data_IF_568852168724
#
_entry.id   IF_568852168724
#
_cell.length_a   1.000
_cell.length_b   1.000
_cell.length_c   1.000
_cell.angle_alpha   90.00
_cell.angle_beta   90.00
_cell.angle_gamma   90.00
#
_symmetry.space_group_name_H-M   'P 1'
#
loop_
_entity.id
_entity.type
_entity.pdbx_description
1 polymer ?
#
# COMPACT_ATOMS: atom_id res chain seq x y z
N UNK A 1 -5.88 50.23 40.94
CA UNK A 1 -6.32 50.43 39.57
C UNK A 1 -5.82 49.66 38.57
N UNK A 2 -5.79 48.66 38.76
CA UNK A 2 -7.07 47.58 37.78
C UNK A 2 -6.50 47.92 36.11
N UNK A 3 -5.47 47.49 35.48
CA UNK A 3 -5.25 47.38 34.56
C UNK A 3 -3.43 46.26 34.31
N UNK A 4 -3.98 44.82 34.44
CA UNK A 4 -2.30 44.13 34.49
C UNK A 4 -3.12 42.16 34.48
N UNK A 5 -4.10 42.19 34.32
CA UNK A 5 -4.71 41.12 34.01
C UNK A 5 -5.26 40.99 32.81
N UNK A 6 -5.01 39.01 32.46
CA UNK A 6 -5.70 38.67 31.29
C UNK A 6 -4.71 38.61 30.41
N UNK A 7 -3.54 37.56 30.09
CA UNK A 7 -2.63 37.40 28.76
C UNK A 7 -2.03 35.97 29.19
N UNK A 8 -2.89 35.67 29.18
CA UNK A 8 -2.27 33.84 29.38
C UNK A 8 -3.01 32.72 28.89
N UNK A 9 -4.03 33.03 28.56
CA UNK A 9 -5.23 31.67 27.85
C UNK A 9 -5.35 31.46 26.43
N UNK A 10 -4.13 31.14 25.30
CA UNK A 10 -4.56 31.12 24.47
C UNK A 10 -3.51 30.04 23.79
N UNK A 11 -2.83 29.33 23.91
CA UNK A 11 -1.44 28.33 23.49
C UNK A 11 -1.10 27.30 24.28
N UNK A 12 -2.62 26.24 24.68
CA UNK A 12 -2.91 24.76 24.91
C UNK A 12 -3.16 23.81 24.32
N UNK A 13 -4.19 23.85 23.15
CA UNK A 13 -4.37 22.76 22.23
C UNK A 13 -3.41 22.13 21.11
N UNK A 14 -2.29 21.87 21.67
CA UNK A 14 -1.38 21.10 20.97
C UNK A 14 -1.74 20.02 20.81
N UNK A 15 -2.69 19.61 19.71
CA UNK A 15 -3.01 19.04 18.62
C UNK A 15 -2.12 17.31 18.81
N UNK A 16 -2.42 16.46 20.04
CA UNK A 16 -2.20 15.25 20.28
C UNK A 16 -2.32 14.16 19.02
N UNK A 17 -2.28 15.28 17.78
CA UNK A 17 -2.44 13.97 16.39
C UNK A 17 -1.10 13.54 16.66
N UNK A 18 -1.40 11.72 17.45
CA UNK A 18 -0.81 10.73 16.93
C UNK A 18 -0.33 10.35 16.11
N UNK A 19 0.39 9.40 15.41
CA UNK A 19 0.72 8.79 14.01
C UNK A 19 -0.90 8.39 13.82
N UNK A 20 -1.48 9.11 12.85
CA UNK A 20 -2.47 8.51 11.89
C UNK A 20 -1.98 7.06 11.06
N UNK A 21 -1.65 6.04 12.46
CA UNK A 21 -1.47 4.61 12.05
C UNK A 21 -2.16 4.09 10.59
N UNK A 22 -2.20 4.56 9.28
CA UNK A 22 -2.56 3.63 8.35
C UNK A 22 -2.58 2.04 9.39
N UNK A 23 -3.88 2.01 9.36
CA UNK A 23 -4.01 0.32 10.19
C UNK A 23 -3.42 -0.67 8.92
N UNK A 24 -2.32 -1.65 9.42
CA UNK A 24 -1.61 -2.45 9.04
C UNK A 24 -2.90 -3.54 8.35
N UNK A 25 -3.53 -3.26 6.96
CA UNK A 25 -4.73 -4.40 6.64
C UNK A 25 -4.27 -5.30 6.34
N UNK A 26 -2.84 -5.52 6.28
CA UNK A 26 -2.45 -7.05 5.72
C UNK A 26 -1.01 -7.48 6.44
N UNK A 27 -1.65 -8.49 6.87
CA UNK A 27 -0.65 -9.57 7.43
C UNK A 27 -0.21 -10.32 6.64
N UNK A 28 1.18 -10.36 6.63
CA UNK A 28 2.19 -11.47 5.98
C UNK A 28 2.92 -12.32 6.79
N UNK A 29 2.83 -13.44 6.51
CA UNK A 29 3.98 -14.54 7.46
C UNK A 29 4.27 -16.02 7.17
N UNK A 30 5.37 -16.16 7.50
CA UNK A 30 5.71 -17.54 7.09
C UNK A 30 5.42 -18.78 7.70
N UNK A 31 4.57 -18.51 8.95
CA UNK A 31 4.34 -19.88 9.78
C UNK A 31 2.78 -20.13 9.77
N UNK A 32 2.24 -18.98 9.34
CA UNK A 32 1.09 -18.92 9.54
C UNK A 32 0.35 -18.40 11.27
N UNK A 33 1.27 -18.08 11.93
CA UNK A 33 1.02 -18.01 13.11
C UNK A 33 1.67 -16.11 13.72
N UNK A 34 2.64 -16.03 13.21
CA UNK A 34 3.02 -14.67 13.65
C UNK A 34 2.86 -13.96 12.14
N UNK A 35 2.16 -12.71 12.29
CA UNK A 35 1.96 -11.89 11.24
C UNK A 35 2.84 -10.53 10.84
N UNK A 36 3.41 -10.15 10.53
CA UNK A 36 3.99 -8.53 10.01
C UNK A 36 3.34 -7.80 8.85
N UNK A 37 3.75 -6.38 9.03
CA UNK A 37 3.46 -5.74 7.07
C UNK A 37 4.19 -6.35 6.44
N UNK A 38 5.34 -6.65 6.61
CA UNK A 38 6.55 -6.91 5.39
C UNK A 38 6.60 -8.53 6.09
N UNK A 39 6.92 -9.24 5.11
CA UNK A 39 7.82 -10.50 5.49
C UNK A 39 9.34 -9.63 5.05
N UNK A 40 10.14 -10.69 5.95
CA UNK A 40 11.50 -9.98 5.94
C UNK A 40 12.37 -11.72 5.65
N UNK A 41 13.40 -11.19 4.80
CA UNK A 41 14.59 -12.12 4.14
C UNK A 41 13.75 -12.64 2.51
N UNK A 42 14.35 -13.33 2.05
CA UNK A 42 14.38 -13.99 0.42
C UNK A 42 12.93 -15.01 1.06
N UNK A 43 12.14 -14.96 0.11
CA UNK A 43 11.38 -16.48 0.12
C UNK A 43 11.82 -17.43 -0.05
N UNK A 44 12.49 -17.72 -0.97
CA UNK A 44 13.57 -19.03 -1.28
C UNK A 44 15.20 -18.92 -0.72
N UNK A 45 15.80 -20.04 -0.20
CA UNK A 45 17.12 -19.94 -0.15
C UNK A 45 17.90 -19.56 -1.25
N UNK A 46 18.28 -17.96 -1.00
CA UNK A 46 19.40 -17.95 -2.00
C UNK A 46 20.69 -17.60 -2.33
N UNK A 47 21.37 -18.97 -1.28
CA UNK A 47 22.02 -20.27 -1.21
C UNK A 47 21.80 -21.18 -2.52
N UNK A 48 20.62 -21.50 -2.72
CA UNK A 48 20.55 -22.61 -3.36
C UNK A 48 20.90 -22.51 -4.98
N UNK A 49 21.29 -23.78 -5.55
CA UNK A 49 21.98 -23.91 -6.78
C UNK A 49 20.94 -23.69 -7.70
N UNK A 50 20.52 -23.75 -8.22
CA UNK A 50 19.65 -24.17 -9.52
C UNK A 50 20.59 -25.22 -10.55
N UNK A 51 19.35 -26.30 -10.32
CA UNK A 51 20.09 -27.33 -11.64
C UNK A 51 18.86 -27.41 -12.50
N UNK A 52 19.28 -27.58 -14.07
CA UNK A 52 17.88 -27.85 -14.95
C UNK A 52 17.00 -29.06 -14.03
N UNK A 53 15.77 -29.02 -14.24
CA UNK A 53 15.08 -30.03 -13.79
C UNK A 53 14.76 -30.10 -12.17
N UNK A 54 15.35 -28.79 -11.57
CA UNK A 54 14.93 -28.65 -10.12
C UNK A 54 13.88 -27.92 -10.18
N UNK A 55 13.45 -28.33 -8.73
CA UNK A 55 11.64 -27.70 -8.53
C UNK A 55 11.92 -27.12 -7.26
N UNK A 56 11.23 -25.83 -6.72
CA UNK A 56 11.65 -25.09 -4.98
C UNK A 56 10.36 -24.54 -5.41
N UNK A 57 9.66 -25.22 -3.84
CA UNK A 57 8.31 -24.76 -3.21
C UNK A 57 8.10 -24.14 -2.02
N UNK A 58 8.04 -22.86 -2.03
CA UNK A 58 8.06 -21.99 -0.74
C UNK A 58 6.50 -21.22 -0.34
N UNK A 59 5.83 -21.37 0.90
CA UNK A 59 4.56 -21.16 1.47
C UNK A 59 4.70 -19.88 2.15
N UNK A 60 3.77 -19.00 2.16
CA UNK A 60 3.74 -17.64 2.74
C UNK A 60 2.45 -17.97 3.00
N UNK A 61 1.73 -17.07 4.02
CA UNK A 61 0.55 -16.84 4.70
C UNK A 61 0.29 -15.19 4.31
N UNK A 62 -0.93 -14.85 4.30
CA UNK A 62 -1.60 -13.34 3.68
C UNK A 62 -3.02 -13.50 4.87
N UNK A 63 -2.55 -12.40 5.67
CA UNK A 63 -4.27 -12.36 6.44
C UNK A 63 -4.70 -10.93 6.36
N UNK A 64 -5.64 -10.85 6.17
CA UNK A 64 -6.71 -9.65 6.13
C UNK A 64 -6.87 -9.01 7.29
N UNK A 65 -5.79 -8.02 8.03
CA UNK A 65 -6.24 -7.43 9.19
C UNK A 65 -7.26 -6.68 9.13
N UNK A 66 -7.67 -6.06 8.00
CA UNK A 66 -8.81 -5.06 7.55
C UNK A 66 -10.08 -5.94 8.47
N UNK A 67 -11.09 -4.59 8.55
CA UNK A 67 -12.49 -5.04 8.82
C UNK A 67 -13.53 -5.71 8.10
N UNK A 68 -13.44 -5.51 6.49
CA UNK A 68 -14.49 -5.71 5.68
C UNK A 68 -13.20 -6.96 4.94
N UNK A 69 -14.20 -7.69 4.04
CA UNK A 69 -14.24 -8.06 3.07
C UNK A 69 -13.00 -7.91 1.72
N UNK A 70 -12.14 -7.99 1.28
CA UNK A 70 -11.11 -7.96 -0.03
C UNK A 70 -11.04 -8.62 -0.82
N UNK A 71 -10.59 -7.68 -1.24
CA UNK A 71 -9.35 -8.80 -2.74
C UNK A 71 -8.00 -8.92 -2.54
N UNK A 72 -7.47 -10.06 -2.05
CA UNK A 72 -6.44 -10.55 -2.56
C UNK A 72 -5.34 -10.35 -4.18
N UNK A 73 -4.42 -10.12 -3.93
CA UNK A 73 -3.33 -10.36 -4.95
C UNK A 73 -2.31 -10.14 -5.41
N UNK A 74 -1.63 -11.14 -6.22
CA UNK A 74 -0.21 -11.64 -5.61
C UNK A 74 0.84 -11.49 -7.30
N UNK A 75 1.47 -10.20 -7.79
CA UNK A 75 2.26 -10.03 -8.89
C UNK A 75 3.33 -10.32 -8.70
N UNK A 76 4.02 -10.71 -9.41
CA UNK A 76 5.11 -10.98 -9.75
C UNK A 76 5.74 -9.35 -10.90
N UNK A 77 7.09 -9.16 -10.34
CA UNK A 77 7.51 -7.31 -10.67
C UNK A 77 8.65 -7.60 -11.00
N UNK A 78 9.09 -7.70 -12.32
CA UNK A 78 10.28 -7.06 -12.48
C UNK A 78 10.50 -6.41 -13.72
N UNK A 79 10.89 -5.53 -13.98
CA UNK A 79 11.85 -4.23 -14.94
C UNK A 79 13.16 -5.59 -15.43
N UNK A 80 13.53 -6.68 -14.48
CA UNK A 80 14.45 -6.94 -14.80
C UNK A 80 13.95 -8.89 -14.54
N UNK A 81 12.25 -9.26 -14.81
CA UNK A 81 12.19 -10.44 -14.66
C UNK A 81 12.83 -11.15 -15.83
N UNK A 82 14.09 -12.00 -15.20
CA UNK A 82 15.29 -12.53 -15.56
C UNK A 82 14.81 -12.84 -17.30
N UNK A 83 16.34 -12.82 -17.93
CA UNK A 83 16.40 -13.81 -19.17
C UNK A 83 16.40 -15.46 -19.02
N UNK A 84 16.40 -15.81 -17.65
CA UNK A 84 15.43 -17.41 -17.57
C UNK A 84 13.93 -16.96 -17.77
N UNK A 85 13.24 -16.28 -17.36
CA UNK A 85 11.88 -16.60 -17.97
C UNK A 85 11.65 -15.78 -19.18
N UNK A 86 12.05 -15.17 -19.57
CA UNK A 86 12.43 -14.61 -20.60
C UNK A 86 12.72 -15.94 -22.15
N UNK A 87 13.38 -16.38 -21.67
CA UNK A 87 13.59 -17.43 -22.37
C UNK A 87 12.96 -18.79 -22.62
N UNK A 88 11.88 -19.23 -21.22
CA UNK A 88 11.41 -19.93 -21.28
C UNK A 88 11.88 -21.21 -20.44
N UNK A 89 12.96 -20.71 -19.85
CA UNK A 89 13.84 -21.66 -19.26
C UNK A 89 13.83 -21.63 -17.56
N UNK A 90 12.60 -20.56 -17.04
CA UNK A 90 12.10 -20.76 -15.42
C UNK A 90 10.53 -20.37 -15.89
N UNK A 91 10.09 -21.36 -14.97
CA UNK A 91 8.48 -20.78 -14.39
C UNK A 91 8.05 -20.75 -13.28
N UNK A 92 7.51 -19.85 -13.39
CA UNK A 92 6.76 -19.70 -11.87
C UNK A 92 5.75 -19.54 -11.92
N UNK A 93 5.17 -20.39 -10.44
CA UNK A 93 3.25 -20.49 -10.33
C UNK A 93 2.78 -20.36 -9.27
N UNK A 94 1.95 -19.51 -8.91
CA UNK A 94 1.30 -19.32 -7.85
C UNK A 94 0.21 -19.93 -7.30
N UNK A 95 0.16 -20.54 -6.32
CA UNK A 95 -1.66 -21.46 -6.10
C UNK A 95 -1.63 -20.81 -4.80
N UNK A 96 -3.05 -21.20 -4.91
CA UNK A 96 -3.74 -20.93 -3.35
C UNK A 96 -5.35 -21.26 -3.34
N UNK A 97 -5.51 -22.48 -2.42
CA UNK A 97 -6.65 -23.42 -2.83
C UNK A 97 -6.78 -23.78 -4.13
N UNK A 98 -8.11 -23.41 -4.93
CA UNK A 98 -8.20 -23.91 -6.55
C UNK A 98 -7.55 -22.48 -7.72
N UNK A 99 -6.75 -22.32 -6.66
CA UNK A 99 -6.71 -20.87 -7.93
C UNK A 99 -4.90 -21.16 -8.38
N UNK A 100 -4.95 -22.05 -9.24
CA UNK A 100 -3.51 -21.67 -9.74
C UNK A 100 -2.83 -20.69 -10.80
N UNK A 101 -1.72 -20.22 -11.02
CA UNK A 101 -1.35 -19.72 -12.52
C UNK A 101 -0.15 -19.57 -12.40
N UNK A 102 0.42 -20.06 -13.70
CA UNK A 102 1.64 -20.17 -14.00
C UNK A 102 2.44 -19.11 -14.85
N UNK A 103 3.28 -18.29 -14.90
CA UNK A 103 3.93 -17.56 -15.82
C UNK A 103 5.35 -18.00 -16.59
N UNK A 104 5.40 -17.36 -17.82
CA UNK A 104 7.01 -18.09 -18.28
C UNK A 104 7.16 -17.29 -19.66
N UNK A 105 6.86 -15.68 -18.97
CA UNK A 105 6.81 -14.86 -20.04
C UNK A 105 7.33 -13.54 -19.09
N UNK A 106 8.19 -12.70 -19.91
CA UNK A 106 8.56 -11.11 -19.16
C UNK A 106 8.03 -10.06 -18.59
N UNK A 107 7.90 -9.38 -17.87
CA UNK A 107 6.79 -8.38 -17.40
C UNK A 107 6.44 -8.62 -16.18
N UNK A 108 5.85 -7.25 -15.71
CA UNK A 108 4.25 -7.62 -14.72
C UNK A 108 3.82 -8.66 -15.00
N UNK A 109 3.65 -9.42 -14.16
CA UNK A 109 2.51 -10.43 -13.99
C UNK A 109 1.49 -10.71 -13.18
N UNK A 110 0.16 -10.82 -13.11
CA UNK A 110 -0.82 -11.17 -12.09
C UNK A 110 -0.43 -13.02 -11.92
N UNK A 111 -0.08 -13.27 -10.90
CA UNK A 111 -0.14 -14.54 -10.42
C UNK A 111 -1.44 -15.29 -9.89
N UNK A 112 -1.77 -14.30 -8.92
CA UNK A 112 -3.26 -15.23 -7.93
C UNK A 112 -4.07 -13.73 -8.07
N UNK A 113 -5.48 -13.92 -8.09
CA UNK A 113 -6.32 -12.97 -7.72
C UNK A 113 -8.10 -13.31 -7.16
N UNK A 114 -7.60 -13.61 -5.34
CA UNK A 114 -8.49 -14.03 -4.76
C UNK A 114 -9.42 -12.98 -4.21
N UNK A 115 -11.11 -13.52 -4.83
CA UNK A 115 -11.63 -12.43 -4.01
C UNK A 115 -12.47 -12.75 -3.07
N UNK A 116 -13.10 -12.31 -2.18
CA UNK A 116 -13.51 -12.67 -1.05
C UNK A 116 -13.06 -13.11 0.16
N UNK A 117 -11.81 -12.32 0.54
CA UNK A 117 -10.89 -12.85 1.54
C UNK A 117 -11.23 -11.94 2.61
N UNK A 118 -12.25 -12.54 3.77
CA UNK A 118 -12.97 -12.19 4.96
C UNK A 118 -12.34 -11.36 5.56
N UNK A 119 -12.43 -10.58 6.87
CA UNK A 119 -11.68 -10.29 7.76
C UNK A 119 -10.84 -11.30 8.43
N UNK A 120 -9.98 -10.79 8.87
CA UNK A 120 -9.54 -12.03 9.86
C UNK A 120 -8.50 -13.62 9.19
N UNK A 121 -9.11 -13.39 8.12
CA UNK A 121 -8.92 -15.39 6.83
C UNK A 121 -7.42 -14.94 6.79
N UNK A 122 -6.82 -15.84 7.10
CA UNK A 122 -5.44 -16.33 6.25
C UNK A 122 -5.93 -17.22 5.54
N UNK A 123 -4.90 -17.04 4.34
CA UNK A 123 -4.98 -17.50 2.60
C UNK A 123 -3.58 -17.84 2.97
N UNK A 124 -3.22 -19.30 2.90
CA UNK A 124 -1.90 -20.25 2.38
C UNK A 124 -1.49 -19.43 0.52
N UNK A 125 -0.68 -18.70 0.59
CA UNK A 125 0.17 -18.55 -1.13
C UNK A 125 1.37 -19.79 -0.96
N UNK A 126 1.57 -20.79 -1.79
CA UNK A 126 2.17 -21.49 -2.59
C UNK A 126 2.87 -20.76 -3.64
N UNK A 127 4.09 -20.46 -3.72
CA UNK A 127 5.12 -20.29 -4.95
C UNK A 127 6.16 -21.15 -5.39
N UNK A 128 6.02 -21.89 -6.39
CA UNK A 128 6.61 -22.90 -6.90
C UNK A 128 7.36 -22.37 -8.12
N UNK A 129 8.88 -22.60 -7.97
CA UNK A 129 9.66 -22.44 -9.09
C UNK A 129 10.41 -23.57 -9.68
N UNK A 130 10.00 -23.37 -11.21
CA UNK A 130 10.83 -24.71 -11.69
C UNK A 130 11.43 -24.23 -12.87
N UNK A 131 12.77 -24.67 -12.91
CA UNK A 131 14.11 -25.12 -13.69
C UNK A 131 13.93 -26.15 -14.83
N UNK A 132 13.36 -25.35 -16.17
CA UNK A 132 12.97 -26.13 -17.38
C UNK A 132 14.42 -26.86 -17.13
N UNK A 133 14.17 -28.35 -17.60
CA UNK A 133 14.79 -29.75 -17.67
C UNK A 133 15.68 -29.45 -19.13
N UNK A 134 15.01 -29.02 -20.20
CA UNK A 134 15.71 -28.62 -21.64
C UNK A 134 16.81 -27.53 -21.74
N UNK A 135 16.67 -26.67 -20.65
CA UNK A 135 17.77 -25.56 -20.05
C UNK A 135 18.83 -25.98 -20.36
N UNK A 136 19.77 -25.47 -21.56
CA UNK A 136 21.34 -25.37 -21.97
C UNK A 136 22.26 -24.32 -21.00
N UNK A 137 23.81 -25.03 -21.01
CA UNK A 137 24.56 -24.19 -20.83
C UNK A 137 24.58 -23.43 -20.46
N UNK A 138 23.74 -22.33 -21.40
CA UNK A 138 24.44 -20.89 -21.45
C UNK A 138 23.34 -20.57 -20.31
N UNK A 139 21.94 -21.05 -19.58
CA UNK A 139 21.59 -20.73 -18.27
C UNK A 139 23.04 -20.59 -16.96
N UNK A 140 24.02 -20.98 -17.13
CA UNK A 140 24.71 -21.11 -16.03
C UNK A 140 25.56 -20.11 -15.62
N UNK A 141 24.97 -18.66 -16.26
CA UNK A 141 25.49 -17.26 -16.34
C UNK A 141 24.47 -16.52 -16.12
N UNK A 142 23.58 -17.49 -16.06
CA UNK A 142 22.60 -16.41 -15.63
C UNK A 142 21.85 -16.42 -14.12
N UNK A 143 21.30 -15.16 -13.53
CA UNK A 143 20.43 -14.90 -12.45
C UNK A 143 19.11 -14.27 -12.13
N UNK A 144 18.74 -14.79 -11.74
CA UNK A 144 17.26 -14.22 -11.63
C UNK A 144 16.53 -14.20 -9.97
N UNK A 145 16.47 -11.96 -10.09
CA UNK A 145 15.48 -11.82 -9.07
C UNK A 145 14.18 -11.70 -8.95
N UNK A 146 13.46 -12.48 -8.43
CA UNK A 146 12.27 -12.54 -8.22
C UNK A 146 11.76 -11.42 -6.97
N UNK A 147 10.80 -10.73 -7.76
CA UNK A 147 10.06 -9.95 -6.25
C UNK A 147 8.74 -10.34 -6.64
N UNK A 148 8.24 -10.81 -5.43
CA UNK A 148 6.68 -10.53 -5.60
C UNK A 148 5.86 -9.36 -4.59
N UNK A 149 4.47 -8.84 -5.59
CA UNK A 149 4.01 -7.79 -4.68
C UNK A 149 3.13 -8.34 -3.99
N UNK A 150 2.29 -8.48 -2.92
CA UNK A 150 1.21 -8.31 -2.51
C UNK A 150 0.05 -7.12 -2.44
N UNK A 151 -0.69 -7.78 -2.53
CA UNK A 151 -2.08 -5.88 -2.31
C UNK A 151 -3.16 -6.87 -2.05
N UNK A 152 -4.00 -5.83 -0.82
CA UNK A 152 -4.72 -6.48 -0.08
C UNK A 152 -5.99 -5.30 -0.82
N UNK A 153 -7.04 -4.99 -1.04
CA UNK A 153 -8.22 -4.41 -1.72
C UNK A 153 -9.36 -4.53 -1.11
N UNK A 154 -9.67 -3.61 -0.08
CA UNK A 154 -10.87 -3.55 0.28
C UNK A 154 -12.39 -3.56 -0.89
N UNK A 155 -12.81 -4.85 -0.43
CA UNK A 155 -14.24 -4.78 -1.77
C UNK A 155 -15.39 -3.70 -0.86
N UNK A 156 -15.11 -2.85 -0.60
CA UNK A 156 -16.74 -2.17 0.13
C UNK A 156 -17.63 -2.44 -0.15
N UNK A 157 -18.23 -3.28 0.28
CA UNK A 157 -19.90 -3.54 -0.36
C UNK A 157 -20.28 -2.38 0.10
N UNK A 158 -20.25 -1.28 -0.96
CA UNK A 158 -21.59 -0.04 -1.24
C UNK A 158 -22.71 -1.14 -0.81
N UNK A 159 -23.54 -1.24 0.35
CA UNK A 159 -24.82 -1.13 -0.01
C UNK A 159 -25.76 -0.28 -0.22
N UNK A 160 -25.72 -0.32 -0.95
CA UNK A 160 -26.80 0.39 -2.14
C UNK A 160 -27.71 -0.26 -1.04
N UNK A 161 -28.61 0.02 0.03
CA UNK A 161 -29.76 0.19 0.51
C UNK A 161 -30.37 0.90 -1.09
N UNK A 162 -31.27 -0.44 -1.91
CA UNK A 162 -31.94 0.10 -3.23
C UNK A 162 -33.20 0.63 -2.30
N UNK A 163 -33.58 1.59 -1.42
CA UNK A 163 -34.55 2.45 -1.62
C UNK A 163 -35.23 2.61 -2.65
N UNK A 164 -36.04 1.79 -2.77
CA UNK A 164 -37.50 2.00 -3.77
C UNK A 164 -38.13 3.49 -3.75
N UNK A 165 -38.27 3.92 -4.79
CA UNK A 165 -38.44 5.24 -5.32
C UNK A 165 -39.20 6.67 -4.37
N UNK A 166 -37.92 7.37 -3.84
CA UNK A 166 -38.25 8.50 -3.76
C UNK A 166 -37.55 9.74 -4.70
N UNK A 167 -38.38 10.08 -5.59
CA UNK A 167 -38.21 11.53 -6.54
C UNK A 167 -37.61 12.52 -5.47
N UNK A 168 -36.47 12.28 -5.04
CA UNK A 168 -35.26 13.23 -4.03
C UNK A 168 -34.52 13.74 -4.16
N UNK A 169 -34.61 14.99 -4.44
CA UNK A 169 -33.10 15.88 -4.99
C UNK A 169 -32.03 15.27 -4.52
N UNK A 170 -31.29 15.38 -5.46
CA UNK A 170 -29.78 15.13 -5.38
C UNK A 170 -28.96 14.93 -3.67
N UNK A 171 -28.96 14.42 -3.21
CA UNK A 171 -27.82 14.12 -2.14
C UNK A 171 -27.00 15.72 -1.81
N UNK A 172 -27.03 16.40 -0.65
CA UNK A 172 -26.04 17.33 -0.61
C UNK A 172 -24.51 16.96 -0.35
N UNK A 173 -24.06 16.27 -1.23
CA UNK A 173 -22.59 16.55 -1.40
C UNK A 173 -21.29 17.57 -1.17
N UNK A 174 -22.05 18.74 -1.08
CA UNK A 174 -21.58 19.71 -0.50
C UNK A 174 -21.32 19.19 1.12
N UNK A 175 -20.26 19.20 1.40
CA UNK A 175 -19.60 19.18 2.69
C UNK A 175 -20.38 20.02 3.39
N UNK A 176 -20.59 20.14 4.55
CA UNK A 176 -21.68 20.93 5.42
C UNK A 176 -20.19 21.81 6.73
N UNK A 177 -19.25 22.05 5.46
CA UNK A 177 -18.49 22.73 6.54
C UNK A 177 -19.02 23.66 7.02
N UNK A 178 -18.68 23.44 8.66
CA UNK A 178 -19.48 24.67 9.67
C UNK A 178 -19.47 25.82 9.56
N UNK A 179 -19.98 26.67 9.43
CA UNK A 179 -19.41 28.21 8.99
C UNK A 179 -18.52 28.23 9.97
N UNK A 180 -18.43 27.98 10.97
CA UNK A 180 -17.08 28.36 12.07
C UNK A 180 -15.67 27.86 11.47
N UNK A 181 -15.68 26.99 10.18
CA UNK A 181 -14.76 26.21 10.06
C UNK A 181 -14.74 27.57 8.89
N UNK A 182 -15.12 28.08 8.13
CA UNK A 182 -14.53 29.25 7.20
C UNK A 182 -14.07 30.30 7.60
N UNK A 183 -14.86 30.44 9.22
CA UNK A 183 -14.26 31.92 10.08
C UNK A 183 -12.58 31.32 10.36
N UNK A 184 -12.51 30.03 10.48
CA UNK A 184 -10.73 29.86 10.98
C UNK A 184 -9.79 29.96 9.51
N UNK A 185 -10.70 29.85 8.51
CA UNK A 185 -9.52 29.61 7.73
C UNK A 185 -9.51 31.46 6.98
N UNK A 186 -10.78 31.78 6.99
CA UNK A 186 -10.63 33.84 7.05
C UNK A 186 -9.19 34.08 7.79
N UNK A 187 -9.08 33.74 9.42
CA UNK A 187 -8.32 33.92 10.45
C UNK A 187 -6.90 33.88 10.02
N UNK A 188 -6.61 32.49 9.26
CA UNK A 188 -5.49 32.03 8.86
C UNK A 188 -4.90 33.30 7.76
N UNK A 189 -5.66 33.02 6.62
CA UNK A 189 -5.49 33.98 5.84
C UNK A 189 -5.04 35.19 5.78
N UNK A 190 -5.83 35.63 6.56
CA UNK A 190 -5.97 37.42 7.72
C UNK A 190 -4.31 37.42 7.87
N UNK A 191 -4.12 36.25 8.97
CA UNK A 191 -2.81 36.65 10.06
C UNK A 191 -1.80 36.32 8.71
N UNK A 192 -1.70 35.25 8.19
CA UNK A 192 -0.30 35.38 6.63
C UNK A 192 -0.49 36.30 5.77
N UNK A 193 -1.17 37.21 5.53
CA UNK A 193 -1.02 38.48 4.88
C UNK A 193 -0.84 39.72 5.32
N UNK A 194 -1.15 39.96 6.60
CA UNK A 194 -0.48 40.87 8.02
C UNK A 194 0.95 40.43 8.13
N UNK A 195 1.44 39.33 8.25
CA UNK A 195 2.75 39.01 8.68
C UNK A 195 3.64 39.19 7.28
N UNK A 196 3.48 38.76 6.05
CA UNK A 196 4.13 39.58 5.31
C UNK A 196 4.01 41.06 4.94
N UNK A 197 2.95 41.50 5.17
CA UNK A 197 3.16 42.86 4.74
C UNK A 197 4.16 43.48 5.40
N UNK A 198 3.69 43.31 6.75
CA UNK A 198 5.00 44.19 8.05
C UNK A 198 6.35 43.29 7.60
N UNK A 199 6.97 42.31 6.51
CA UNK A 199 8.16 42.59 5.93
C UNK A 199 8.71 43.40 5.25
N UNK A 200 7.68 43.75 4.29
CA UNK A 200 8.40 44.92 3.36
C UNK A 200 8.62 46.29 3.65
N UNK A 201 7.79 46.70 4.60
CA UNK A 201 7.94 47.81 5.45
C UNK A 201 9.81 48.27 5.74
N UNK A 202 10.49 47.46 5.88
CA UNK A 202 11.84 47.54 6.43
C UNK A 202 13.02 47.61 5.20
N UNK A 203 12.39 47.68 4.03
CA UNK A 203 13.61 47.48 3.12
C UNK A 203 13.67 48.75 2.35
N UNK A 204 12.89 49.91 2.34
CA UNK A 204 13.01 51.28 2.23
C UNK A 204 14.06 52.11 2.91
N UNK A 205 15.15 52.47 2.89
CA UNK A 205 15.99 53.27 3.89
C UNK A 205 17.39 52.94 4.03
N UNK A 206 17.76 52.64 2.78
CA UNK A 206 19.90 52.48 3.01
C UNK A 206 19.82 53.04 1.17
N UNK A 207 19.58 53.61 0.70
CA UNK A 207 20.63 54.07 -0.45
C UNK A 207 20.80 55.61 -0.66
N UNK A 208 21.99 55.80 0.18
CA UNK A 208 22.19 57.27 -0.52
C UNK A 208 24.01 57.21 -0.76
N UNK A 209 24.24 56.91 -1.40
CA UNK A 209 25.80 57.03 -2.20
C UNK A 209 26.24 57.15 -3.62
#
# INVERSE_FOLDING_TARGET
MKRLLTLVLAIGLVLIGGPASAADEIGLSRDGVTFTSSLSGSLFDSAFIWVPGDVESETFYVRNQGGDTARLTVDIIGEQISDLIESGDLHVTATSGSHSTTVSAPGDHRLLSIPGVKADQIVPVTVTVAFDEASTNETQLLSSDLTFRINLKQTSAVLGEDDEDDDGLLPDTGALTPLWLAGLAAICIGSGAALISRRRTHTEGASHG
#
